data_IF_442743191755
#
_entry.id   IF_442743191755
#
_cell.length_a   1.000
_cell.length_b   1.000
_cell.length_c   1.000
_cell.angle_alpha   90.00
_cell.angle_beta   90.00
_cell.angle_gamma   90.00
#
_symmetry.space_group_name_H-M   'P 1'
#
loop_
_entity.id
_entity.type
_entity.pdbx_description
1 polymer ?
#
# COMPACT_ATOMS: atom_id res chain seq x y z
N UNK A 1 75.61 43.53 -9.90
CA UNK A 1 75.65 42.48 -10.82
C UNK A 1 75.44 41.53 -10.69
N UNK A 2 73.84 41.32 -10.57
CA UNK A 2 73.19 40.79 -11.67
C UNK A 2 73.38 38.73 -11.95
N UNK A 3 72.67 38.03 -12.15
CA UNK A 3 71.52 37.93 -12.67
C UNK A 3 71.13 36.52 -12.26
N UNK A 4 69.89 36.17 -12.13
CA UNK A 4 68.75 34.99 -12.14
C UNK A 4 69.31 33.49 -12.69
N UNK A 5 68.20 32.77 -11.52
CA UNK A 5 66.87 32.43 -11.39
C UNK A 5 67.29 31.04 -12.15
N UNK A 6 66.82 29.76 -11.45
CA UNK A 6 66.23 28.16 -11.65
C UNK A 6 65.78 27.75 -10.57
N UNK A 7 64.87 26.99 -10.96
CA UNK A 7 63.63 26.63 -9.92
C UNK A 7 64.04 25.44 -8.76
N UNK A 8 63.70 25.47 -7.82
CA UNK A 8 63.43 24.39 -6.54
C UNK A 8 62.66 23.83 -6.99
N UNK A 9 62.93 22.07 -7.89
CA UNK A 9 61.78 20.75 -7.96
C UNK A 9 61.32 20.30 -6.42
N UNK A 10 60.46 20.75 -5.72
CA UNK A 10 59.96 20.20 -4.44
C UNK A 10 59.06 19.42 -4.86
N UNK A 11 59.31 18.00 -5.31
CA UNK A 11 58.30 16.47 -5.11
C UNK A 11 57.22 16.62 -4.35
N UNK A 12 56.13 16.93 -5.11
CA UNK A 12 54.65 16.86 -4.95
C UNK A 12 54.60 15.49 -4.98
N UNK A 13 54.24 14.23 -3.87
CA UNK A 13 53.32 13.37 -3.35
C UNK A 13 52.49 13.25 -4.30
N UNK A 14 52.09 12.78 -4.87
CA UNK A 14 50.79 12.19 -5.40
C UNK A 14 49.47 11.74 -4.33
N UNK A 15 48.70 12.73 -4.32
CA UNK A 15 47.60 11.70 -3.55
C UNK A 15 46.89 11.70 -4.74
N UNK A 16 46.29 10.29 -4.36
CA UNK A 16 45.34 9.41 -5.31
C UNK A 16 44.11 10.41 -5.22
N UNK A 17 43.23 10.66 -5.42
CA UNK A 17 42.07 11.21 -5.56
C UNK A 17 40.78 9.53 -4.60
N UNK A 18 40.51 10.29 -3.22
CA UNK A 18 39.86 9.05 -2.11
C UNK A 18 38.59 9.11 -2.97
N UNK A 19 38.57 7.79 -2.89
CA UNK A 19 37.05 6.99 -3.50
C UNK A 19 36.01 7.59 -2.12
N UNK A 20 35.37 8.53 -2.30
CA UNK A 20 34.16 8.97 -1.72
C UNK A 20 33.44 7.98 -2.09
N UNK A 21 33.03 6.77 -1.13
CA UNK A 21 31.97 5.97 -1.52
C UNK A 21 30.76 6.58 -0.74
N UNK A 22 29.52 6.65 -1.20
CA UNK A 22 28.55 6.99 -0.94
C UNK A 22 26.99 5.67 -1.33
N UNK A 23 27.16 4.83 -0.80
CA UNK A 23 25.97 4.02 -0.46
C UNK A 23 24.73 4.68 0.58
N UNK A 24 24.44 5.66 -0.06
CA UNK A 24 23.86 6.64 0.70
C UNK A 24 22.76 6.21 -0.30
N UNK A 25 21.30 5.88 0.28
CA UNK A 25 20.24 5.84 -0.54
C UNK A 25 19.79 7.13 -1.53
N UNK A 26 19.93 7.08 -3.16
CA UNK A 26 19.69 8.15 -4.12
C UNK A 26 18.39 8.59 -3.38
N UNK A 27 18.39 10.25 -3.38
CA UNK A 27 16.80 11.20 -2.76
C UNK A 27 16.07 11.39 -3.42
N UNK A 28 16.02 10.75 -4.63
CA UNK A 28 14.85 10.50 -5.63
C UNK A 28 13.58 10.18 -5.33
N UNK A 29 12.51 10.09 -5.38
CA UNK A 29 11.33 9.77 -5.24
C UNK A 29 10.32 9.75 -6.26
N UNK A 30 9.47 8.80 -6.51
CA UNK A 30 8.78 9.15 -7.87
C UNK A 30 7.36 9.12 -7.38
N UNK A 31 6.40 10.57 -7.70
CA UNK A 31 4.84 10.68 -7.48
C UNK A 31 4.40 9.33 -7.91
N UNK A 32 3.27 8.95 -7.17
CA UNK A 32 2.74 7.77 -7.35
C UNK A 32 1.39 8.04 -7.43
N UNK A 33 0.71 9.33 -6.49
CA UNK A 33 -0.27 10.67 -7.13
C UNK A 33 -0.42 11.63 -7.23
N UNK A 34 -1.13 11.95 -8.22
CA UNK A 34 -1.24 13.63 -8.54
C UNK A 34 -1.64 14.47 -7.47
N UNK A 35 -1.12 15.41 -7.26
CA UNK A 35 -1.29 16.81 -6.13
C UNK A 35 -1.18 17.53 -6.86
N UNK A 36 -2.84 18.54 -6.37
CA UNK A 36 -2.62 19.98 -7.03
C UNK A 36 -2.25 20.87 -5.64
N UNK A 37 -1.21 21.47 -6.21
CA UNK A 37 -0.79 22.89 -5.13
C UNK A 37 -2.06 23.89 -4.33
N UNK A 38 -2.33 23.82 -2.95
CA UNK A 38 -2.76 24.42 -2.56
C UNK A 38 -2.12 26.03 -2.05
N UNK A 39 -1.20 25.63 -1.76
CA UNK A 39 0.16 27.40 -1.53
C UNK A 39 0.72 27.29 -2.53
N UNK A 40 1.69 28.70 -2.36
CA UNK A 40 2.53 28.98 -3.21
C UNK A 40 4.03 28.34 -3.31
N UNK A 41 3.78 27.68 -1.38
CA UNK A 41 5.09 26.87 -0.75
C UNK A 41 4.81 25.22 -1.18
N UNK A 42 3.91 24.64 -1.54
CA UNK A 42 3.56 23.79 -2.19
C UNK A 42 3.83 23.30 -3.91
N UNK A 43 4.48 22.14 -4.10
CA UNK A 43 4.44 21.34 -5.27
C UNK A 43 3.52 20.96 -5.60
N UNK A 44 3.16 20.99 -6.91
CA UNK A 44 2.43 20.28 -7.47
C UNK A 44 2.57 19.46 -7.93
N UNK A 45 2.28 17.65 -7.58
CA UNK A 45 2.70 16.60 -8.53
C UNK A 45 1.92 15.77 -9.27
N UNK A 46 2.70 15.54 -10.80
CA UNK A 46 1.92 14.67 -11.56
C UNK A 46 2.40 13.00 -11.52
N UNK A 47 1.67 12.22 -12.22
CA UNK A 47 1.96 10.92 -12.10
C UNK A 47 3.30 10.55 -12.69
N UNK A 48 3.97 9.81 -12.19
CA UNK A 48 5.51 9.76 -12.37
C UNK A 48 6.69 10.80 -12.32
N UNK A 49 6.38 11.54 -11.66
CA UNK A 49 7.23 12.89 -11.48
C UNK A 49 8.35 12.13 -10.54
N UNK A 50 9.68 12.66 -10.80
CA UNK A 50 10.56 12.33 -9.50
C UNK A 50 10.99 14.11 -8.98
N UNK A 51 10.76 13.71 -7.92
CA UNK A 51 10.79 14.90 -6.83
C UNK A 51 12.47 14.36 -6.10
N UNK A 52 13.08 14.85 -5.89
CA UNK A 52 14.70 14.93 -5.45
C UNK A 52 13.89 15.79 -3.51
N UNK A 53 14.02 14.50 -2.66
CA UNK A 53 13.49 14.85 -1.41
C UNK A 53 15.25 15.32 -0.51
N UNK A 54 14.33 16.63 -0.30
CA UNK A 54 15.62 17.51 0.64
C UNK A 54 15.78 17.33 2.19
N UNK A 55 14.32 17.15 2.54
CA UNK A 55 14.38 17.04 4.29
C UNK A 55 12.88 15.85 4.13
N UNK A 56 13.05 15.15 5.52
CA UNK A 56 11.74 14.66 5.89
C UNK A 56 11.12 15.00 7.19
N UNK A 57 11.99 15.77 7.74
CA UNK A 57 12.01 16.46 9.06
C UNK A 57 10.68 17.35 8.81
N UNK A 58 9.47 17.50 9.61
CA UNK A 58 8.27 18.02 10.09
C UNK A 58 9.02 19.24 10.41
N UNK A 59 9.73 19.75 11.39
CA UNK A 59 10.14 20.96 11.60
C UNK A 59 10.89 22.13 10.51
N UNK A 60 11.15 21.19 9.51
CA UNK A 60 11.28 21.76 7.96
C UNK A 60 10.20 22.31 7.27
N UNK A 61 9.36 20.93 6.78
CA UNK A 61 8.37 20.92 6.27
C UNK A 61 7.14 21.77 6.68
N UNK A 62 7.12 22.29 8.14
CA UNK A 62 5.97 22.63 8.79
C UNK A 62 4.64 22.06 9.12
N UNK A 63 4.47 20.54 8.60
CA UNK A 63 3.90 19.66 9.58
C UNK A 63 4.21 18.45 9.63
N UNK A 64 3.67 17.50 9.76
CA UNK A 64 3.44 15.74 10.11
C UNK A 64 3.13 15.29 8.39
N UNK A 65 3.72 14.30 8.07
CA UNK A 65 3.26 13.74 7.12
C UNK A 65 3.91 14.97 5.54
N UNK A 66 4.64 15.86 5.62
CA UNK A 66 5.00 16.61 4.43
C UNK A 66 6.63 16.39 4.53
N UNK A 67 6.95 16.40 3.47
CA UNK A 67 8.50 16.17 3.18
C UNK A 67 9.07 17.81 2.36
N UNK A 68 10.03 18.34 2.48
CA UNK A 68 10.27 19.60 1.57
C UNK A 68 11.24 18.55 0.14
N UNK A 69 11.19 19.32 -0.86
CA UNK A 69 11.91 18.66 -2.22
C UNK A 69 12.13 19.62 -3.21
N UNK A 70 12.09 19.11 -4.54
CA UNK A 70 12.58 19.94 -5.47
C UNK A 70 11.92 19.24 -6.89
N UNK A 71 11.26 19.66 -7.73
CA UNK A 71 10.76 19.45 -8.42
C UNK A 71 10.85 20.34 -9.34
N UNK A 72 11.20 19.79 -10.81
CA UNK A 72 11.10 20.94 -12.04
C UNK A 72 11.93 22.54 -11.32
N UNK A 73 13.06 22.64 -11.02
CA UNK A 73 13.86 23.37 -10.30
C UNK A 73 12.74 23.91 -8.83
N UNK A 74 12.05 23.86 -8.95
CA UNK A 74 11.28 24.83 -7.89
C UNK A 74 11.15 23.59 -6.70
N UNK A 75 11.57 24.92 -5.29
CA UNK A 75 12.13 23.98 -4.14
C UNK A 75 10.33 24.58 -3.50
N UNK A 76 10.07 22.90 -2.78
CA UNK A 76 8.38 23.34 -1.89
C UNK A 76 8.08 22.40 -1.04
N UNK A 77 7.39 22.22 -0.73
CA UNK A 77 6.91 21.06 0.49
C UNK A 77 5.55 20.11 -0.34
N UNK A 78 5.35 18.60 -0.35
CA UNK A 78 4.78 18.15 -0.74
C UNK A 78 4.23 16.68 0.02
N UNK A 79 2.86 16.60 0.40
CA UNK A 79 3.08 15.29 1.10
C UNK A 79 3.80 13.76 0.64
N UNK A 80 3.99 13.83 2.04
CA UNK A 80 4.90 12.03 1.70
C UNK A 80 4.82 11.29 1.03
N UNK A 81 3.61 10.99 1.60
CA UNK A 81 2.59 10.08 0.90
C UNK A 81 2.11 9.30 -0.54
N UNK A 82 2.59 10.67 -1.23
CA UNK A 82 2.10 10.80 -2.75
C UNK A 82 3.54 10.78 -3.55
N UNK A 83 4.70 10.19 -2.67
CA UNK A 83 5.45 9.75 -3.55
C UNK A 83 6.22 8.39 -2.73
N UNK A 84 7.21 7.54 -4.10
CA UNK A 84 7.66 6.46 -3.21
C UNK A 84 9.01 6.25 -3.67
N UNK A 85 10.15 5.65 -2.91
CA UNK A 85 11.51 5.14 -3.04
C UNK A 85 11.30 4.94 -5.29
N UNK A 86 12.19 4.88 -5.92
CA UNK A 86 12.13 4.83 -7.37
C UNK A 86 11.76 4.10 -7.84
N UNK A 87 10.59 3.40 -8.11
CA UNK A 87 9.98 1.76 -8.87
C UNK A 87 10.74 1.71 -9.70
N UNK A 88 11.11 0.60 -10.38
CA UNK A 88 11.41 0.23 -11.82
C UNK A 88 9.90 0.42 -12.01
N UNK A 89 9.84 0.79 -13.39
CA UNK A 89 8.70 0.86 -13.88
C UNK A 89 7.74 -0.63 -13.83
N UNK A 90 6.86 -0.34 -13.54
CA UNK A 90 5.77 -1.52 -13.33
C UNK A 90 5.87 -2.40 -11.84
N UNK A 91 5.55 -1.55 -10.81
CA UNK A 91 5.28 -2.37 -9.55
C UNK A 91 4.63 -3.46 -9.30
N UNK A 92 3.46 -3.15 -10.98
CA UNK A 92 2.34 -4.21 -10.54
C UNK A 92 2.67 -4.89 -11.41
N UNK A 93 2.16 -6.09 -11.55
CA UNK A 93 2.46 -7.40 -12.59
C UNK A 93 1.29 -7.22 -13.47
N UNK A 94 0.88 -7.31 -15.10
CA UNK A 94 0.16 -7.42 -16.12
C UNK A 94 0.11 -8.55 -15.86
N UNK A 95 -1.15 -9.28 -16.28
CA UNK A 95 -1.08 -10.67 -16.15
C UNK A 95 -2.31 -10.67 -17.36
N UNK A 96 -1.84 -11.55 -18.06
CA UNK A 96 -2.71 -12.02 -19.36
C UNK A 96 -4.06 -12.61 -18.78
N UNK A 97 -5.58 -12.91 -18.81
CA UNK A 97 -6.43 -13.15 -18.35
C UNK A 97 -6.42 -14.77 -18.80
N UNK A 98 -5.98 -14.81 -19.84
CA UNK A 98 -5.76 -16.06 -20.83
C UNK A 98 -4.78 -17.15 -20.45
N UNK A 99 -3.76 -16.98 -19.19
CA UNK A 99 -2.87 -17.51 -18.46
C UNK A 99 -3.59 -18.11 -17.01
N UNK A 100 -4.67 -17.35 -16.44
CA UNK A 100 -5.37 -17.91 -15.71
C UNK A 100 -6.38 -19.32 -15.77
N UNK A 101 -6.22 -20.25 -15.31
CA UNK A 101 -7.10 -20.96 -14.80
C UNK A 101 -8.30 -21.12 -13.85
N UNK A 102 -9.12 -20.49 -13.71
CA UNK A 102 -9.94 -20.25 -13.18
C UNK A 102 -10.96 -21.42 -12.41
N UNK A 103 -11.22 -21.62 -11.14
CA UNK A 103 -11.65 -22.88 -10.30
C UNK A 103 -12.79 -23.04 -9.87
N UNK A 104 -13.17 -22.51 -8.35
CA UNK A 104 -14.63 -22.75 -7.48
C UNK A 104 -14.24 -21.14 -7.47
N UNK A 105 -15.84 -20.81 -7.02
CA UNK A 105 -16.36 -19.25 -6.27
C UNK A 105 -16.19 -19.62 -4.72
N UNK A 106 -14.96 -19.07 -3.94
CA UNK A 106 -14.86 -19.28 -3.24
C UNK A 106 -15.20 -17.87 -2.10
N UNK A 107 -15.59 -16.98 -3.11
CA UNK A 107 -16.38 -15.42 -1.74
C UNK A 107 -17.43 -14.80 -3.20
N UNK A 108 -18.55 -14.33 -2.89
CA UNK A 108 -19.45 -13.62 -3.35
C UNK A 108 -19.70 -12.91 -2.22
N UNK A 109 -19.77 -11.34 -2.59
CA UNK A 109 -20.00 -10.45 -1.23
C UNK A 109 -20.26 -8.47 -2.29
N UNK A 110 -20.11 -7.66 -1.17
CA UNK A 110 -19.94 -6.53 -1.31
C UNK A 110 -18.67 -6.05 -2.18
N UNK A 111 -18.12 -6.73 -2.55
CA UNK A 111 -16.65 -6.82 -3.34
C UNK A 111 -16.29 -7.64 -4.43
N UNK A 112 -17.70 -7.97 -5.15
CA UNK A 112 -17.40 -8.97 -6.38
C UNK A 112 -17.40 -10.52 -6.26
N UNK A 113 -17.28 -11.32 -7.23
CA UNK A 113 -16.99 -12.79 -7.30
C UNK A 113 -15.37 -12.90 -6.84
N UNK A 114 -15.38 -13.48 -5.90
CA UNK A 114 -13.80 -13.80 -6.10
C UNK A 114 -13.66 -16.00 -6.32
N UNK A 115 -12.30 -16.11 -6.96
CA UNK A 115 -12.68 -17.62 -7.68
C UNK A 115 -11.34 -17.69 -7.16
N UNK A 116 -10.90 -19.22 -6.75
CA UNK A 116 -9.92 -19.86 -6.72
C UNK A 116 -9.36 -20.26 -8.13
N UNK A 117 -8.13 -20.18 -8.47
CA UNK A 117 -7.31 -20.53 -9.82
C UNK A 117 -6.29 -20.38 -9.87
N UNK A 118 -5.54 -21.27 -11.32
CA UNK A 118 -4.14 -21.26 -11.03
C UNK A 118 -3.14 -20.00 -12.09
N UNK A 119 -1.77 -19.98 -11.67
CA UNK A 119 -1.38 -18.94 -12.95
C UNK A 119 -0.17 -19.26 -12.86
N UNK A 120 0.40 -20.00 -14.20
CA UNK A 120 1.81 -20.42 -13.77
C UNK A 120 1.78 -21.86 -12.67
N UNK A 121 1.08 -22.34 -12.38
CA UNK A 121 1.38 -23.91 -11.48
C UNK A 121 1.52 -23.27 -10.31
N UNK A 122 0.76 -21.92 -9.68
CA UNK A 122 1.13 -21.45 -8.39
C UNK A 122 -0.73 -21.21 -8.02
N UNK A 123 -1.34 -21.43 -6.93
CA UNK A 123 -2.47 -21.63 -6.40
C UNK A 123 -2.65 -20.07 -6.28
N UNK A 124 -3.64 -18.93 -6.72
CA UNK A 124 -3.87 -17.54 -6.49
C UNK A 124 -5.87 -17.16 -5.98
N UNK A 125 -5.80 -16.20 -5.85
CA UNK A 125 -7.33 -16.14 -5.56
C UNK A 125 -7.62 -14.86 -7.01
N UNK A 126 -8.41 -14.88 -7.44
CA UNK A 126 -8.65 -13.81 -8.62
C UNK A 126 -9.78 -13.38 -8.03
N UNK A 127 -10.06 -11.98 -7.93
CA UNK A 127 -10.93 -11.10 -7.51
C UNK A 127 -11.78 -10.26 -9.04
N UNK A 128 -12.93 -10.45 -9.40
CA UNK A 128 -13.01 -9.83 -10.37
C UNK A 128 -13.59 -8.09 -10.05
N UNK A 129 -12.79 -7.34 -10.43
CA UNK A 129 -13.20 -5.90 -10.68
C UNK A 129 -14.87 -5.42 -10.87
N UNK A 130 -15.42 -4.72 -9.88
CA UNK A 130 -16.70 -4.30 -10.38
C UNK A 130 -16.72 -3.16 -11.30
N UNK A 131 -17.42 -3.63 -12.44
CA UNK A 131 -17.89 -2.40 -13.30
C UNK A 131 -19.38 -2.13 -13.31
N UNK A 132 -19.51 -0.78 -12.94
CA UNK A 132 -20.70 0.05 -13.42
C UNK A 132 -21.46 0.17 -14.77
N UNK A 133 -22.03 -0.74 -15.16
CA UNK A 133 -22.67 -0.48 -16.65
C UNK A 133 -22.59 0.92 -17.17
N UNK A 134 -22.66 2.40 -15.95
CA UNK A 134 -23.05 3.15 -16.29
C UNK A 134 -21.30 3.95 -16.16
N UNK A 135 -20.72 3.37 -15.88
CA UNK A 135 -19.41 4.08 -16.01
C UNK A 135 -18.61 4.05 -17.06
N UNK A 136 -17.46 4.90 -17.07
CA UNK A 136 -16.57 4.96 -18.48
C UNK A 136 -15.65 4.13 -17.85
N UNK A 137 -15.45 2.89 -19.22
CA UNK A 137 -14.42 1.78 -19.04
C UNK A 137 -12.97 1.81 -18.52
N UNK A 138 -12.99 3.10 -19.20
CA UNK A 138 -11.49 3.66 -19.60
C UNK A 138 -10.71 4.36 -18.07
N UNK A 139 -12.12 4.74 -17.25
CA UNK A 139 -11.90 5.28 -15.96
C UNK A 139 -12.04 4.01 -14.67
N UNK A 140 -12.60 2.84 -15.67
CA UNK A 140 -12.86 1.60 -14.25
C UNK A 140 -11.22 1.25 -14.56
N UNK A 141 -10.67 0.80 -15.92
CA UNK A 141 -9.54 0.18 -15.92
C UNK A 141 -7.97 1.27 -15.00
N UNK A 142 -8.03 2.40 -14.97
CA UNK A 142 -7.37 3.47 -14.51
C UNK A 142 -7.69 3.33 -12.88
N UNK A 143 -8.73 3.10 -12.41
CA UNK A 143 -8.67 2.97 -11.01
C UNK A 143 -8.54 1.77 -10.74
N UNK A 144 -8.89 0.94 -11.29
CA UNK A 144 -8.11 -0.90 -11.11
C UNK A 144 -6.90 -0.61 -10.89
N UNK A 145 -5.96 0.06 -11.88
CA UNK A 145 -4.68 -0.29 -12.10
C UNK A 145 -3.87 0.68 -10.82
N UNK A 146 -5.01 1.62 -10.26
CA UNK A 146 -4.56 2.71 -9.21
C UNK A 146 -4.44 1.43 -8.06
N UNK A 147 -5.41 1.39 -7.68
CA UNK A 147 -5.77 0.37 -6.68
C UNK A 147 -4.22 -1.24 -6.43
N UNK A 148 -4.18 -1.67 -7.60
CA UNK A 148 -3.64 -2.62 -7.74
C UNK A 148 -1.97 -2.04 -7.53
N UNK A 149 -1.36 -0.33 -7.92
CA UNK A 149 -0.39 -0.04 -7.63
C UNK A 149 -0.24 0.41 -6.12
N UNK A 150 -1.17 1.02 -5.80
CA UNK A 150 -0.93 1.05 -3.87
C UNK A 150 -1.31 -0.26 -3.57
N UNK A 151 -1.59 -1.60 -3.68
CA UNK A 151 -1.72 -2.80 -2.81
C UNK A 151 -0.26 -3.46 -3.60
N UNK A 152 0.21 -3.40 -4.38
CA UNK A 152 1.47 -3.85 -5.07
C UNK A 152 2.94 -3.26 -3.68
N UNK A 153 2.81 -2.15 -3.25
CA UNK A 153 3.32 -1.78 -2.22
C UNK A 153 3.24 -1.91 -0.96
N UNK A 154 2.23 -3.06 -0.55
CA UNK A 154 1.75 -2.87 0.44
C UNK A 154 2.86 -4.57 0.99
N UNK A 155 3.55 -4.81 1.87
CA UNK A 155 4.76 -6.17 1.92
C UNK A 155 4.43 -6.20 3.77
N UNK A 156 3.97 -7.57 4.07
CA UNK A 156 4.04 -7.42 5.58
C UNK A 156 3.19 -8.80 5.59
N UNK A 157 3.90 -9.92 6.25
CA UNK A 157 3.46 -11.27 6.96
C UNK A 157 1.65 -11.42 6.71
N UNK A 158 0.87 -9.96 7.54
CA UNK A 158 -0.25 -10.43 8.04
C UNK A 158 -1.40 -9.59 7.39
N UNK A 159 -0.32 -9.36 6.01
CA UNK A 159 -1.05 -8.91 4.82
C UNK A 159 -1.22 -9.75 3.67
N UNK A 160 -2.77 -9.59 2.82
CA UNK A 160 -2.31 -10.26 1.75
C UNK A 160 -1.65 -9.77 0.69
N UNK A 161 -1.21 -10.75 0.00
CA UNK A 161 -0.16 -10.13 -0.65
C UNK A 161 -1.12 -10.00 -2.25
N UNK A 162 -0.73 -8.87 -3.17
CA UNK A 162 -0.62 -9.06 -4.84
C UNK A 162 0.11 -9.84 -5.37
N UNK A 163 -0.30 -10.65 -6.30
CA UNK A 163 0.77 -11.04 -7.51
C UNK A 163 0.45 -10.65 -8.50
N UNK A 164 -0.49 -9.69 -9.10
CA UNK A 164 -1.02 -8.89 -10.51
C UNK A 164 -2.30 -8.79 -10.36
N UNK A 165 -2.40 -8.12 -11.99
CA UNK A 165 -3.33 -7.78 -12.34
C UNK A 165 -4.24 -8.04 -13.65
N UNK A 166 -5.36 -8.21 -13.91
CA UNK A 166 -5.81 -8.15 -15.06
C UNK A 166 -6.54 -6.95 -15.32
N UNK A 167 -5.84 -5.88 -16.62
CA UNK A 167 -6.44 -4.56 -16.93
C UNK A 167 -7.00 -4.83 -18.71
N UNK A 168 -7.05 -6.28 -19.13
CA UNK A 168 -7.57 -6.49 -20.46
C UNK A 168 -9.00 -6.57 -20.06
N UNK A 169 -9.99 -5.68 -20.98
CA UNK A 169 -11.54 -6.13 -21.22
C UNK A 169 -11.71 -7.70 -21.90
N UNK A 170 -13.03 -8.05 -21.18
CA UNK A 170 -13.73 -7.65 -20.73
C UNK A 170 -13.64 -8.25 -18.89
N UNK A 171 -12.11 -9.08 -18.72
CA UNK A 171 -12.15 -9.49 -17.58
C UNK A 171 -10.54 -8.80 -17.04
N UNK A 172 -11.49 -7.68 -15.96
CA UNK A 172 -10.29 -6.72 -15.10
C UNK A 172 -10.48 -7.16 -14.03
N UNK A 173 -9.49 -7.46 -12.99
CA UNK A 173 -9.09 -8.81 -11.67
C UNK A 173 -8.55 -8.20 -10.86
N UNK A 174 -7.98 -8.71 -9.89
CA UNK A 174 -6.76 -8.76 -9.07
C UNK A 174 -6.22 -9.95 -8.43
N UNK A 175 -5.13 -10.07 -8.92
CA UNK A 175 -4.48 -11.07 -8.36
C UNK A 175 -3.78 -11.45 -7.60
N UNK A 176 -4.51 -12.16 -6.26
CA UNK A 176 -3.89 -11.98 -5.14
C UNK A 176 -3.41 -13.34 -4.87
N UNK A 177 -2.63 -13.67 -3.52
CA UNK A 177 -2.06 -14.95 -2.80
C UNK A 177 -3.26 -15.72 -2.14
N UNK A 178 -3.21 -16.79 -2.19
CA UNK A 178 -4.01 -18.13 -1.73
C UNK A 178 -4.47 -18.32 -0.59
N UNK A 179 -5.28 -18.24 0.44
CA UNK A 179 -5.54 -18.58 1.40
C UNK A 179 -6.45 -20.05 2.05
N UNK A 180 -5.18 -21.08 2.34
CA UNK A 180 -5.92 -22.41 2.11
C UNK A 180 -6.63 -22.57 3.13
N UNK A 181 -6.42 -21.97 4.38
CA UNK A 181 -7.90 -21.92 5.46
C UNK A 181 -8.87 -21.30 5.92
N UNK A 182 -9.12 -20.42 4.65
CA UNK A 182 -10.52 -19.86 4.13
C UNK A 182 -10.19 -18.64 5.52
N UNK A 183 -11.75 -18.45 5.43
CA UNK A 183 -11.97 -17.00 6.46
C UNK A 183 -11.94 -17.41 8.12
N UNK A 184 -11.38 -16.26 8.81
CA UNK A 184 -10.84 -16.89 10.51
C UNK A 184 -12.78 -17.10 10.69
N UNK A 185 -14.30 -16.20 10.24
CA UNK A 185 -15.00 -16.70 10.90
C UNK A 185 -15.44 -18.24 10.88
N UNK A 186 -15.21 -18.68 9.82
CA UNK A 186 -15.84 -19.96 9.64
C UNK A 186 -14.74 -21.18 11.11
N UNK A 187 -13.50 -20.94 11.36
CA UNK A 187 -12.86 -21.42 12.19
C UNK A 187 -13.41 -20.89 13.69
N UNK A 188 -14.09 -19.85 13.69
CA UNK A 188 -14.71 -19.41 15.08
C UNK A 188 -16.07 -19.90 15.44
N UNK A 189 -16.79 -20.15 14.27
CA UNK A 189 -17.92 -20.61 14.19
C UNK A 189 -18.04 -21.59 14.47
N UNK A 190 -18.07 -22.79 16.22
CA UNK A 190 -18.68 -23.83 16.25
C UNK A 190 -17.09 -24.58 17.39
N UNK A 191 -16.17 -23.88 17.46
CA UNK A 191 -15.13 -24.57 18.06
C UNK A 191 -14.95 -23.65 19.36
N UNK A 192 -14.13 -24.38 20.69
CA UNK A 192 -13.28 -23.48 21.53
C UNK A 192 -12.19 -23.45 21.32
N UNK A 193 -11.67 -22.06 21.32
CA UNK A 193 -10.23 -22.05 20.62
C UNK A 193 -9.36 -21.79 21.90
N UNK A 194 -8.23 -22.64 22.21
CA UNK A 194 -7.06 -22.09 23.03
C UNK A 194 -7.06 -20.59 23.47
N UNK A 195 -6.86 -20.11 24.45
CA UNK A 195 -6.59 -18.87 24.71
C UNK A 195 -5.26 -18.49 24.24
N UNK A 196 -4.17 -19.05 24.35
CA UNK A 196 -2.66 -18.84 23.28
C UNK A 196 -2.75 -18.39 21.95
N UNK A 197 -4.24 -19.67 21.46
CA UNK A 197 -3.90 -19.03 20.41
C UNK A 197 -4.55 -17.79 19.70
N UNK A 198 -6.25 -17.44 20.51
CA UNK A 198 -6.48 -16.48 20.38
C UNK A 198 -5.40 -15.23 20.65
N UNK A 199 -4.79 -15.09 21.36
CA UNK A 199 -3.91 -14.24 21.46
C UNK A 199 -2.71 -13.74 20.63
N UNK A 200 -2.37 -15.19 19.93
CA UNK A 200 -1.49 -15.14 19.12
C UNK A 200 -1.96 -14.56 17.85
N UNK A 201 -3.19 -14.47 17.50
CA UNK A 201 -4.03 -13.99 16.52
C UNK A 201 -4.44 -12.94 16.36
N UNK A 202 -4.78 -12.52 17.24
CA UNK A 202 -5.05 -10.67 17.62
C UNK A 202 -3.54 -10.16 17.62
N UNK A 203 -2.52 -10.25 18.01
CA UNK A 203 -0.92 -10.07 17.75
C UNK A 203 -1.05 -9.68 16.34
N UNK A 204 -1.29 -11.05 15.83
CA UNK A 204 -1.14 -10.86 14.33
C UNK A 204 -1.92 -10.18 13.47
N UNK A 205 -3.27 -9.76 13.85
CA UNK A 205 -3.99 -8.67 13.37
C UNK A 205 -3.66 -7.64 14.01
N UNK A 206 -3.49 -7.54 15.09
CA UNK A 206 -2.92 -6.03 15.19
C UNK A 206 -1.56 -5.56 14.81
N UNK A 207 -0.39 -6.10 14.39
CA UNK A 207 0.60 -6.09 13.76
C UNK A 207 0.37 -5.66 12.00
N UNK A 208 -0.43 -6.45 11.79
CA UNK A 208 -0.66 -6.12 9.96
C UNK A 208 -1.70 -4.77 10.28
N UNK A 209 -2.56 -4.54 10.58
CA UNK A 209 -3.29 -3.00 11.21
C UNK A 209 -2.22 -1.95 11.46
N UNK A 210 -1.30 -2.25 12.29
CA UNK A 210 -0.01 -1.29 12.50
C UNK A 210 0.39 -0.71 11.56
N UNK A 211 0.77 -1.48 10.19
CA UNK A 211 1.50 -2.00 9.01
C UNK A 211 0.75 -0.66 8.66
N UNK A 212 -0.62 -1.42 8.34
CA UNK A 212 -1.17 -0.24 7.49
C UNK A 212 -1.35 1.04 7.69
N UNK A 213 -1.54 1.69 8.95
CA UNK A 213 -2.25 2.84 9.65
C UNK A 213 -0.60 3.29 9.70
N UNK A 214 0.46 3.12 9.80
CA UNK A 214 1.61 3.71 10.34
C UNK A 214 3.24 3.11 9.75
N UNK A 215 3.18 1.86 9.53
CA UNK A 215 4.43 1.56 8.86
C UNK A 215 4.60 1.78 6.69
N UNK A 216 3.12 1.26 6.33
CA UNK A 216 3.18 1.31 4.98
C UNK A 216 3.36 2.96 4.60
N UNK A 217 4.24 3.01 3.07
CA UNK A 217 4.32 3.97 2.27
C UNK A 217 3.07 4.86 2.50
N UNK A 218 1.91 4.47 2.63
CA UNK A 218 0.37 5.20 2.14
C UNK A 218 -0.10 4.78 3.39
N UNK A 219 -0.17 5.60 4.18
CA UNK A 219 -1.44 5.01 5.54
C UNK A 219 -2.63 4.56 4.67
N UNK A 220 -3.10 3.41 4.96
CA UNK A 220 -4.62 3.10 4.39
C UNK A 220 -4.73 2.37 6.08
N UNK A 221 -6.40 3.45 5.75
CA UNK A 221 -7.65 2.89 7.04
C UNK A 221 -8.51 1.45 6.17
N UNK A 222 -8.82 0.13 7.13
CA UNK A 222 -9.05 -0.89 6.56
C UNK A 222 -10.85 -0.55 6.09
N UNK A 223 -11.65 0.05 7.00
CA UNK A 223 -13.12 0.90 7.54
C UNK A 223 -14.04 -0.70 7.17
N UNK A 224 -13.07 -1.99 6.91
CA UNK A 224 -14.04 -3.32 6.82
C UNK A 224 -13.61 -4.44 7.72
N UNK A 225 -12.84 -4.16 8.70
CA UNK A 225 -11.93 -4.98 9.42
C UNK A 225 -13.18 -6.06 10.23
N UNK A 226 -13.04 -6.84 10.20
CA UNK A 226 -14.18 -8.49 10.35
C UNK A 226 -13.65 -9.55 10.42
N UNK A 227 -13.63 -10.30 11.39
CA UNK A 227 -13.59 -11.86 10.95
C UNK A 227 -13.61 -12.71 9.64
N UNK A 228 -14.51 -12.61 9.37
CA UNK A 228 -14.65 -12.59 7.94
C UNK A 228 -13.43 -12.35 6.06
N UNK A 229 -12.93 -11.40 7.15
CA UNK A 229 -12.07 -10.34 5.92
C UNK A 229 -10.43 -10.60 7.03
N UNK A 230 -10.45 -11.67 7.49
CA UNK A 230 -8.89 -12.48 8.22
C UNK A 230 -9.06 -13.42 7.63
N UNK A 231 -7.95 -14.16 7.02
CA UNK A 231 -7.75 -15.21 6.01
C UNK A 231 -6.75 -16.33 7.27
N UNK A 232 -6.83 -17.32 7.27
CA UNK A 232 -5.94 -18.23 7.13
C UNK A 232 -5.47 -18.88 5.97
N UNK A 233 -3.88 -18.01 6.16
CA UNK A 233 -2.59 -18.55 5.13
C UNK A 233 -2.82 -20.15 5.00
N UNK A 234 -2.52 -21.03 5.40
CA UNK A 234 -1.98 -22.47 5.92
C UNK A 234 -3.49 -23.34 6.04
N UNK A 235 -3.74 -24.40 5.25
CA UNK A 235 -5.04 -24.95 5.27
C UNK A 235 -5.01 -25.61 7.02
N UNK A 236 -5.97 -25.53 7.19
CA UNK A 236 -6.62 -26.40 8.79
C UNK A 236 -6.29 -27.76 8.28
N UNK A 237 -6.18 -28.55 8.62
CA UNK A 237 -6.34 -30.09 9.02
C UNK A 237 -6.59 -30.67 9.79
N UNK A 238 -7.24 -31.31 10.35
CA UNK A 238 -7.46 -31.84 11.74
C UNK A 238 -7.79 -31.28 12.44
N UNK A 239 -8.01 -30.00 12.45
CA UNK A 239 -8.24 -29.06 13.63
C UNK A 239 -7.28 -28.28 14.04
N UNK A 240 -6.54 -28.34 13.51
CA UNK A 240 -5.22 -28.33 14.25
C UNK A 240 -4.76 -26.60 13.63
N UNK A 241 -4.70 -25.84 14.78
CA UNK A 241 -4.78 -24.31 14.79
C UNK A 241 -3.39 -23.72 15.02
N UNK A 242 -2.57 -24.96 15.20
CA UNK A 242 -1.02 -24.30 15.84
C UNK A 242 -0.21 -23.46 14.61
N UNK A 243 0.51 -22.53 14.88
CA UNK A 243 1.32 -22.22 13.70
C UNK A 243 0.33 -20.97 12.75
N UNK A 244 -0.06 -20.70 12.81
CA UNK A 244 -1.35 -20.49 11.73
C UNK A 244 -1.08 -19.14 11.32
N UNK A 245 -0.84 -18.52 10.02
CA UNK A 245 -0.18 -17.18 9.86
C UNK A 245 -1.83 -16.69 9.68
N UNK A 246 -2.22 -15.65 10.19
CA UNK A 246 -3.62 -14.79 9.65
C UNK A 246 -2.84 -13.93 8.51
N UNK A 247 -3.93 -13.26 8.01
CA UNK A 247 -3.73 -12.38 6.31
C UNK A 247 -4.92 -11.58 6.52
N UNK A 248 -4.82 -9.86 6.91
CA UNK A 248 -5.85 -9.00 6.42
C UNK A 248 -6.18 -9.36 4.72
N UNK A 249 -6.76 -9.29 4.11
CA UNK A 249 -7.55 -9.32 2.84
C UNK A 249 -9.04 -7.76 2.81
N UNK A 250 -9.27 -7.55 1.98
CA UNK A 250 -10.32 -6.58 1.06
C UNK A 250 -10.41 -5.34 1.99
N UNK A 251 -8.93 -4.48 2.09
CA UNK A 251 -9.18 -3.36 2.26
C UNK A 251 -9.35 -2.48 1.03
N UNK A 252 -9.77 -3.15 0.08
CA UNK A 252 -10.21 -2.74 -0.99
C UNK A 252 -11.31 -1.22 -1.13
N UNK A 253 -12.46 -1.49 0.30
CA UNK A 253 -12.70 0.14 0.51
C UNK A 253 -11.63 1.17 1.24
N UNK A 254 -10.49 0.90 1.55
CA UNK A 254 -9.71 1.82 1.60
C UNK A 254 -9.07 2.89 1.07
N UNK A 255 -10.10 3.96 1.77
CA UNK A 255 -9.49 5.41 0.80
C UNK A 255 -8.40 5.73 1.41
N UNK A 256 -7.61 6.73 1.40
CA UNK A 256 -6.29 6.76 1.77
C UNK A 256 -6.85 8.09 2.68
N UNK A 257 -6.00 8.38 3.97
CA UNK A 257 -6.68 9.01 5.13
C UNK A 257 -7.11 10.63 4.66
N UNK A 258 -6.05 11.53 4.03
CA UNK A 258 -6.27 12.32 2.62
C UNK A 258 -7.69 12.73 2.00
N UNK A 259 -8.10 11.58 1.55
CA UNK A 259 -9.52 12.04 0.45
C UNK A 259 -10.91 11.93 1.99
N UNK A 260 -10.92 11.63 3.01
CA UNK A 260 -12.12 11.84 3.80
C UNK A 260 -12.85 13.05 4.16
N UNK A 261 -12.46 14.25 3.50
CA UNK A 261 -13.21 14.99 3.45
C UNK A 261 -14.26 15.40 2.73
N UNK A 262 -14.53 14.63 1.68
CA UNK A 262 -15.73 14.49 0.86
C UNK A 262 -16.56 13.10 0.77
N UNK A 263 -17.63 13.24 1.54
CA UNK A 263 -18.58 12.34 1.48
C UNK A 263 -19.29 11.42 0.67
N UNK A 264 -19.56 10.13 0.55
CA UNK A 264 -20.25 9.14 -0.41
C UNK A 264 -21.50 8.65 0.92
N UNK A 265 -22.58 9.03 0.09
CA UNK A 265 -23.45 8.61 1.65
C UNK A 265 -24.30 7.36 1.55
N UNK A 266 -23.67 6.52 2.46
CA UNK A 266 -24.81 5.09 3.01
C UNK A 266 -24.34 4.40 4.17
N UNK A 267 -25.03 4.15 5.06
CA UNK A 267 -24.73 3.71 6.35
C UNK A 267 -25.14 3.71 7.74
N UNK A 268 -26.45 3.34 7.97
CA UNK A 268 -27.24 2.58 9.14
C UNK A 268 -26.59 3.45 10.85
N UNK A 269 -27.65 4.00 11.06
CA UNK A 269 -27.40 5.25 12.49
C UNK A 269 -27.84 4.78 14.14
N UNK A 270 -27.51 3.63 14.16
CA UNK A 270 -28.05 2.75 15.57
C UNK A 270 -26.71 2.90 16.72
N UNK A 271 -25.98 3.14 17.09
CA UNK A 271 -24.92 2.95 18.08
C UNK A 271 -23.18 4.02 17.78
N UNK A 272 -24.02 5.52 18.07
CA UNK A 272 -22.74 6.48 18.02
C UNK A 272 -22.77 7.37 19.66
N UNK A 273 -21.85 7.57 20.00
CA UNK A 273 -21.96 8.47 21.01
C UNK A 273 -21.54 9.90 20.63
N UNK A 274 -22.24 10.66 21.57
CA UNK A 274 -22.64 12.23 21.21
C UNK A 274 -21.67 13.00 20.51
N UNK A 275 -20.44 13.35 20.33
CA UNK A 275 -19.52 14.30 20.07
C UNK A 275 -19.45 13.46 18.67
N UNK A 276 -19.99 12.27 18.12
CA UNK A 276 -19.73 11.74 16.91
C UNK A 276 -21.11 12.12 15.86
N UNK A 277 -22.49 13.16 16.69
CA UNK A 277 -23.28 13.63 15.94
C UNK A 277 -23.46 14.70 15.34
N UNK A 278 -21.88 15.26 15.61
CA UNK A 278 -21.94 16.44 15.06
C UNK A 278 -20.49 16.41 14.10
N UNK A 279 -19.54 15.91 13.84
CA UNK A 279 -18.74 15.99 12.95
C UNK A 279 -18.82 14.59 12.04
N UNK A 280 -18.86 14.01 11.51
CA UNK A 280 -19.30 12.89 10.39
C UNK A 280 -17.48 12.49 9.80
N UNK A 281 -16.74 12.13 11.09
CA UNK A 281 -15.38 11.89 10.70
C UNK A 281 -14.89 10.73 10.74
N UNK A 282 -14.72 9.51 9.80
CA UNK A 282 -13.76 7.75 9.80
C UNK A 282 -12.17 8.06 10.43
N UNK A 283 -11.86 7.71 11.56
CA UNK A 283 -10.53 7.96 11.90
C UNK A 283 -9.98 6.46 12.54
N UNK A 284 -8.35 6.25 12.72
CA UNK A 284 -8.11 5.18 12.99
C UNK A 284 -8.76 4.59 14.15
N UNK A 285 -9.50 5.38 15.37
CA UNK A 285 -9.96 4.80 16.39
C UNK A 285 -11.13 4.16 16.37
N UNK A 286 -11.76 4.12 14.75
CA UNK A 286 -13.14 3.53 14.03
C UNK A 286 -12.44 1.93 14.24
N UNK A 287 -11.29 1.96 13.06
CA UNK A 287 -11.00 0.22 13.27
C UNK A 287 -10.69 -0.22 14.17
N UNK A 288 -10.12 0.58 15.31
CA UNK A 288 -10.06 0.02 16.72
C UNK A 288 -10.41 -0.54 17.41
N UNK A 289 -11.82 -0.08 17.13
CA UNK A 289 -13.11 -0.21 17.78
C UNK A 289 -14.00 -1.94 17.86
N UNK A 290 -13.14 -1.59 16.24
CA UNK A 290 -13.91 -3.15 15.80
C UNK A 290 -13.64 -4.22 15.71
#
# INVERSE_FOLDING_TARGET
MDRYHGPMEEEAAAAAPGELGSDAPLPYWTAVFEYEAAGEDELTLRLGDVVEVLSKDSQVSGDEGWWTGQLHQRVGIFPSNYVTPPAPSSLVLEIDFAELTLEEIIGIGGFGKVYRAFWIGDEVAVKAARHDPDEDISQTIENVRQEAKLFAMLKHPNIIALRGVCLKEPNLCLVMEFARGGPLNRVLSGKRIPPDILVNWAVQIARGMNYLHDEAIVPIIHRDLKSSNILILQKVENGDLSNKILKITDFGLAREWHRTTKMSAAGTYAWMAPEVIRASMFSKGSDVWR
#
